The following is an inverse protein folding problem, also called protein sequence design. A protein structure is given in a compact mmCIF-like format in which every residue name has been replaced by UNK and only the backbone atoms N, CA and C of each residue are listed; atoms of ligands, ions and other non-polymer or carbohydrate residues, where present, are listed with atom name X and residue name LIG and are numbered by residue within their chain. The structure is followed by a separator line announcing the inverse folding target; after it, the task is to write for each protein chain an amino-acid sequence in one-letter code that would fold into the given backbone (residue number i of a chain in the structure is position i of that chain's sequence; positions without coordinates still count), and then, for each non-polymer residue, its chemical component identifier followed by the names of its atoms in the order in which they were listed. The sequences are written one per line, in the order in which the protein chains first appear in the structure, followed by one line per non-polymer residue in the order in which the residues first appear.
data_IF_859208004787
#
_entry.id   IF_859208004787
#
_cell.length_a   1.000
_cell.length_b   1.000
_cell.length_c   1.000
_cell.angle_alpha   90.00
_cell.angle_beta   90.00
_cell.angle_gamma   90.00
#
_symmetry.space_group_name_H-M   'P 1'
#
loop_
_entity.id
_entity.type
_entity.pdbx_description
1 polymer ?
#
# COMPACT_ATOMS: atom_id res chain seq x y z
N UNK A 1 -33.74 -48.69 2.23
CA UNK A 1 -34.26 -47.64 1.44
C UNK A 1 -33.49 -46.54 2.32
N UNK A 2 -32.28 -47.16 4.37
CA UNK A 2 -32.19 -46.22 4.56
C UNK A 2 -30.95 -45.61 4.24
N UNK A 3 -29.88 -46.72 3.82
CA UNK A 3 -28.33 -46.14 3.01
C UNK A 3 -28.27 -44.79 2.21
N UNK A 4 -29.33 -44.54 1.06
CA UNK A 4 -29.18 -43.21 0.28
C UNK A 4 -29.77 -42.16 1.33
N UNK A 5 -29.99 -42.12 1.88
CA UNK A 5 -30.71 -40.82 3.18
C UNK A 5 -29.63 -40.50 3.83
N UNK A 6 -28.63 -41.21 4.34
CA UNK A 6 -27.46 -41.46 5.34
C UNK A 6 -26.25 -41.08 4.28
N UNK A 7 -26.16 -41.66 3.08
CA UNK A 7 -25.17 -41.14 2.34
C UNK A 7 -24.75 -39.87 1.70
N UNK A 8 -26.22 -39.21 1.50
CA UNK A 8 -26.86 -37.92 0.85
C UNK A 8 -26.09 -36.77 1.89
N UNK A 9 -26.68 -37.34 3.54
CA UNK A 9 -26.31 -36.59 4.41
C UNK A 9 -24.94 -35.84 4.72
N UNK A 10 -24.05 -37.39 4.76
CA UNK A 10 -22.57 -37.29 4.96
C UNK A 10 -21.92 -36.21 3.74
N UNK A 11 -22.49 -36.75 2.38
CA UNK A 11 -22.31 -35.79 1.08
C UNK A 11 -21.93 -34.61 1.61
N UNK A 12 -23.38 -34.09 1.79
CA UNK A 12 -23.62 -32.97 1.81
C UNK A 12 -23.25 -32.12 3.04
N UNK A 13 -22.47 -32.69 4.29
CA UNK A 13 -21.56 -32.45 4.72
C UNK A 13 -20.21 -32.10 4.81
N UNK A 14 -19.43 -33.06 3.95
CA UNK A 14 -18.31 -32.89 2.97
C UNK A 14 -18.73 -32.03 2.06
N UNK A 15 -19.46 -31.37 1.42
CA UNK A 15 -19.23 -30.33 0.67
C UNK A 15 -19.23 -29.29 1.17
N UNK A 16 -19.86 -28.89 2.60
CA UNK A 16 -20.25 -27.63 3.26
C UNK A 16 -18.45 -27.62 4.14
N UNK A 17 -18.26 -28.62 4.59
CA UNK A 17 -17.14 -28.40 5.10
C UNK A 17 -15.68 -27.55 4.17
N UNK A 18 -15.62 -28.36 2.81
CA UNK A 18 -14.74 -28.10 1.78
C UNK A 18 -15.10 -27.12 1.49
N UNK A 19 -16.43 -26.29 1.49
CA UNK A 19 -16.61 -24.91 0.99
C UNK A 19 -16.10 -24.36 2.00
N UNK A 20 -16.09 -24.24 3.59
CA UNK A 20 -16.05 -23.30 4.67
C UNK A 20 -14.14 -23.60 4.25
N UNK A 21 -13.65 -24.53 4.24
CA UNK A 21 -12.10 -24.37 4.24
C UNK A 21 -11.82 -23.65 2.83
N UNK A 22 -12.31 -23.63 1.70
CA UNK A 22 -12.13 -22.60 0.76
C UNK A 22 -11.89 -21.03 1.06
N UNK A 23 -13.11 -20.82 1.75
CA UNK A 23 -13.48 -19.49 2.40
C UNK A 23 -12.32 -18.82 3.03
N UNK A 24 -11.84 -19.71 3.81
CA UNK A 24 -11.11 -19.75 5.24
C UNK A 24 -9.81 -19.35 4.55
N UNK A 25 -9.08 -20.37 3.61
CA UNK A 25 -8.20 -20.21 3.13
C UNK A 25 -7.76 -18.65 1.85
N UNK A 26 -8.65 -18.94 1.67
CA UNK A 26 -8.98 -16.90 0.75
C UNK A 26 -8.74 -15.95 1.62
N UNK A 27 -9.67 -16.11 2.51
CA UNK A 27 -9.53 -14.82 4.02
C UNK A 27 -8.62 -14.69 4.36
N UNK A 28 -7.32 -15.68 4.37
CA UNK A 28 -6.09 -16.05 5.03
C UNK A 28 -5.21 -15.34 3.78
N UNK A 29 -5.90 -15.79 2.78
CA UNK A 29 -4.32 -15.42 1.86
C UNK A 29 -5.01 -13.72 1.16
N UNK A 30 -5.73 -13.20 1.49
CA UNK A 30 -5.95 -12.06 1.25
C UNK A 30 -5.80 -11.15 1.97
N UNK A 31 -5.60 -11.58 3.67
CA UNK A 31 -5.69 -10.68 4.48
C UNK A 31 -4.29 -10.49 4.69
N UNK A 32 -3.25 -11.45 4.52
CA UNK A 32 -2.27 -11.62 4.85
C UNK A 32 -1.49 -10.71 3.68
N UNK A 33 -2.26 -11.26 1.97
CA UNK A 33 -0.90 -10.68 1.51
C UNK A 33 -1.36 -8.89 1.25
N UNK A 34 -2.58 -8.03 1.90
CA UNK A 34 -2.98 -6.89 2.09
C UNK A 34 -2.65 -6.44 3.12
N UNK A 35 -2.04 -7.23 4.35
CA UNK A 35 -1.78 -6.33 5.68
C UNK A 35 -0.61 -6.78 6.30
N UNK A 36 -0.18 -7.61 5.37
CA UNK A 36 1.35 -8.55 6.16
C UNK A 36 2.10 -8.16 5.13
N UNK A 37 1.77 -8.40 3.94
CA UNK A 37 3.33 -8.10 2.95
C UNK A 37 3.24 -7.06 2.06
N UNK A 38 2.11 -6.40 1.92
CA UNK A 38 2.35 -5.21 1.13
C UNK A 38 2.05 -4.02 2.50
N UNK A 39 3.14 -3.94 3.42
CA UNK A 39 2.74 -2.84 4.23
C UNK A 39 4.22 -2.30 4.22
N UNK A 40 3.97 -0.97 4.12
CA UNK A 40 5.03 0.28 4.41
C UNK A 40 6.81 0.03 4.63
N UNK A 41 6.17 -0.80 5.93
CA UNK A 41 7.14 -0.34 6.62
C UNK A 41 7.99 -2.10 6.54
N UNK A 42 7.71 -2.40 5.36
CA UNK A 42 8.58 -3.71 4.55
C UNK A 42 9.35 -3.75 3.35
N UNK A 43 9.29 -2.31 3.40
CA UNK A 43 10.05 -1.62 1.91
C UNK A 43 11.15 -0.75 2.68
N UNK A 44 11.88 0.06 1.92
CA UNK A 44 13.10 0.71 2.25
C UNK A 44 12.47 1.90 2.71
N UNK A 45 12.41 2.05 4.05
CA UNK A 45 12.42 3.79 4.97
C UNK A 45 12.71 4.95 4.79
N UNK A 46 12.36 5.81 5.61
CA UNK A 46 12.77 7.01 5.58
C UNK A 46 14.25 7.06 6.54
N UNK A 47 14.07 6.74 7.46
CA UNK A 47 15.58 6.29 8.00
C UNK A 47 16.41 6.03 7.19
N UNK A 48 16.68 5.13 6.62
CA UNK A 48 17.04 4.20 5.38
C UNK A 48 18.11 5.55 4.51
N UNK A 49 17.10 6.71 4.11
CA UNK A 49 16.90 7.34 3.25
C UNK A 49 17.43 8.49 3.66
N UNK A 50 17.58 8.77 4.85
CA UNK A 50 18.49 9.81 5.78
C UNK A 50 19.79 9.61 5.90
N UNK A 51 19.80 8.24 6.35
CA UNK A 51 21.69 7.55 7.06
C UNK A 51 21.90 7.62 5.62
N UNK A 52 21.34 7.04 4.70
CA UNK A 52 22.25 6.78 2.92
C UNK A 52 22.89 8.16 2.91
N UNK A 53 22.59 9.45 2.83
CA UNK A 53 22.97 10.77 2.37
C UNK A 53 22.62 10.37 0.89
N UNK A 54 21.66 10.53 0.00
CA UNK A 54 21.18 9.99 -1.03
C UNK A 54 20.75 11.04 -1.86
N UNK A 55 22.03 11.60 -2.77
CA UNK A 55 21.77 12.85 -3.74
C UNK A 55 21.54 12.17 -4.74
N UNK A 56 21.03 10.85 -4.82
CA UNK A 56 20.35 10.27 -6.01
C UNK A 56 18.70 10.55 -6.55
N UNK A 57 18.15 10.45 -7.76
CA UNK A 57 17.27 10.43 -8.03
C UNK A 57 16.54 9.37 -7.81
N UNK A 58 15.15 9.51 -6.42
CA UNK A 58 14.26 8.63 -5.47
C UNK A 58 13.11 9.05 -5.27
N UNK A 59 12.22 8.25 -4.91
CA UNK A 59 10.65 8.24 -4.76
C UNK A 59 10.50 8.33 -3.51
N UNK A 60 9.87 9.28 -2.69
CA UNK A 60 9.54 9.34 -1.52
C UNK A 60 7.93 9.43 -1.15
N UNK A 61 7.85 8.67 -0.43
CA UNK A 61 6.06 8.28 -0.18
C UNK A 61 5.54 8.63 0.91
N UNK A 62 5.16 9.48 1.01
CA UNK A 62 4.53 9.83 3.04
C UNK A 62 3.70 9.20 3.08
N UNK A 63 3.20 8.62 4.40
CA UNK A 63 2.40 8.47 4.51
C UNK A 63 2.25 8.18 6.80
N UNK A 64 1.23 8.14 7.39
CA UNK A 64 1.20 8.08 8.84
C UNK A 64 -0.29 7.18 8.75
N UNK A 65 -0.22 6.24 9.98
CA UNK A 65 -0.78 5.34 10.41
C UNK A 65 -2.19 5.59 10.99
N UNK A 66 -3.24 4.94 10.81
CA UNK A 66 -4.65 5.53 10.75
C UNK A 66 -5.20 6.50 9.77
N UNK A 67 -4.32 7.20 8.50
CA UNK A 67 -5.48 8.08 7.30
C UNK A 67 -5.47 7.17 6.05
N UNK A 68 -6.77 8.33 6.11
CA UNK A 68 -7.57 7.18 5.36
C UNK A 68 -7.48 7.30 4.29
N UNK A 69 -6.50 8.28 3.32
CA UNK A 69 -6.42 8.37 2.42
C UNK A 69 -4.49 7.54 2.07
N UNK A 70 -4.21 7.19 3.05
CA UNK A 70 -3.05 6.50 3.00
C UNK A 70 -3.25 5.14 2.25
N UNK A 71 -4.43 5.17 3.55
CA UNK A 71 -5.15 3.46 3.08
C UNK A 71 -5.69 3.06 2.06
N UNK A 72 -6.24 4.09 1.01
CA UNK A 72 -6.78 3.95 -0.19
C UNK A 72 -6.10 3.99 -0.93
N UNK A 73 -4.95 4.42 -1.28
CA UNK A 73 -3.76 4.53 -2.27
C UNK A 73 -2.85 3.69 -2.15
N UNK A 74 -2.51 2.79 -0.37
CA UNK A 74 -1.44 2.09 -0.34
C UNK A 74 -1.21 0.92 -1.27
N UNK A 75 -2.15 0.45 -1.95
CA UNK A 75 -1.75 -0.94 -2.87
C UNK A 75 -1.25 -0.59 -4.56
N UNK A 76 -2.19 0.58 -4.53
CA UNK A 76 -1.65 1.26 -5.88
C UNK A 76 -0.04 1.90 -6.31
N UNK A 77 0.01 2.95 -5.13
CA UNK A 77 1.41 2.97 -4.55
C UNK A 77 2.87 1.98 -4.67
N UNK A 78 2.77 0.86 -3.22
CA UNK A 78 3.68 -0.11 -3.80
C UNK A 78 3.50 -0.84 -5.01
N UNK A 79 2.15 -1.66 -5.80
CA UNK A 79 2.20 -1.97 -7.11
C UNK A 79 3.30 -0.83 -7.85
N UNK A 80 2.97 -0.31 -8.41
CA UNK A 80 3.72 1.19 -8.69
C UNK A 80 5.57 0.76 -9.08
N UNK A 81 5.55 1.22 -7.59
CA UNK A 81 6.70 1.42 -7.03
C UNK A 81 7.88 0.60 -7.00
N UNK A 82 7.22 -0.72 -7.10
CA UNK A 82 7.51 -2.20 -7.48
C UNK A 82 8.69 -2.08 -8.83
N UNK A 83 7.51 -1.59 -9.82
CA UNK A 83 8.39 -1.25 -10.99
C UNK A 83 8.88 -0.14 -11.67
N UNK A 84 9.17 1.32 -10.47
CA UNK A 84 9.85 2.50 -10.63
C UNK A 84 11.30 2.01 -11.18
N UNK A 85 12.05 2.57 -11.76
CA UNK A 85 13.34 2.46 -12.29
C UNK A 85 14.25 3.49 -11.18
N UNK A 86 13.25 4.14 -10.35
CA UNK A 86 13.96 4.77 -9.13
C UNK A 86 13.70 4.11 -7.90
N UNK A 87 14.09 4.16 -6.87
CA UNK A 87 14.30 3.65 -5.56
C UNK A 87 13.44 4.36 -5.15
N UNK A 88 12.45 3.51 -4.14
CA UNK A 88 10.90 4.27 -3.47
C UNK A 88 11.30 4.05 -1.60
N UNK A 89 11.49 5.16 -1.31
CA UNK A 89 11.76 4.57 0.37
C UNK A 89 9.89 5.44 1.12
N UNK A 90 9.93 4.35 2.13
CA UNK A 90 8.34 4.90 2.45
C UNK A 90 8.96 6.22 3.94
N UNK A 91 8.27 7.08 4.19
CA UNK A 91 8.48 7.82 4.99
C UNK A 91 7.23 8.26 6.26
N UNK A 92 6.98 7.63 7.40
CA UNK A 92 6.45 7.90 8.27
C UNK A 92 6.17 9.25 9.10
N UNK A 93 5.25 9.81 8.54
CA UNK A 93 5.49 11.42 9.18
C UNK A 93 5.29 11.47 10.79
N UNK A 94 4.88 10.56 11.18
CA UNK A 94 5.24 10.49 12.71
C UNK A 94 6.41 10.29 13.42
N UNK A 95 7.45 10.01 12.13
CA UNK A 95 8.72 9.33 13.31
C UNK A 95 9.74 10.85 13.13
N UNK A 96 11.00 10.82 13.93
CA UNK A 96 11.66 11.63 13.97
C UNK A 96 12.32 11.96 12.59
N UNK A 97 12.51 10.73 12.02
CA UNK A 97 13.50 10.99 10.32
C UNK A 97 12.40 11.77 9.71
N UNK A 98 10.98 11.08 9.68
CA UNK A 98 10.03 11.81 8.88
C UNK A 98 9.52 12.95 8.89
N UNK A 99 9.49 13.84 10.02
CA UNK A 99 9.21 15.32 10.41
C UNK A 99 10.80 16.04 9.75
N UNK A 100 11.85 15.64 10.07
CA UNK A 100 12.74 16.51 9.60
C UNK A 100 12.34 16.52 7.08
N UNK A 101 12.13 14.96 7.27
CA UNK A 101 11.80 15.20 5.39
C UNK A 101 10.29 15.63 5.46
N UNK A 102 9.49 15.81 5.98
CA UNK A 102 8.33 16.65 5.92
C UNK A 102 9.01 18.31 5.99
N UNK A 103 9.95 18.89 6.39
CA UNK A 103 9.80 20.08 6.74
C UNK A 103 10.63 20.11 5.25
N UNK A 104 11.76 19.31 4.84
CA UNK A 104 12.63 19.53 3.39
C UNK A 104 12.17 19.79 2.92
N UNK A 105 10.73 18.81 2.34
CA UNK A 105 10.18 18.87 1.30
C UNK A 105 8.53 19.77 1.21
N UNK A 106 8.56 20.44 2.12
CA UNK A 106 7.19 21.08 2.45
C UNK A 106 5.82 20.09 2.47
N UNK A 107 5.83 18.87 2.99
CA UNK A 107 4.81 17.99 2.89
C UNK A 107 3.40 18.49 3.45
N UNK A 108 2.52 19.31 2.93
CA UNK A 108 1.53 19.26 3.97
C UNK A 108 0.74 18.48 4.35
N UNK A 109 0.42 17.27 3.72
CA UNK A 109 -0.56 16.35 3.68
C UNK A 109 0.17 14.45 3.91
N UNK A 110 -0.37 13.86 4.61
CA UNK A 110 0.68 12.38 4.66
C UNK A 110 0.63 11.82 3.18
N UNK A 111 -0.55 11.58 2.55
CA UNK A 111 -0.89 10.94 1.71
C UNK A 111 -0.16 11.43 0.27
N UNK A 112 1.30 11.39 0.45
CA UNK A 112 1.93 12.49 -0.44
C UNK A 112 3.26 12.02 -1.27
N UNK A 113 3.37 11.66 -2.38
CA UNK A 113 4.62 11.20 -2.90
C UNK A 113 5.98 12.62 -3.36
N UNK A 114 6.87 12.39 -3.01
CA UNK A 114 7.52 13.31 -3.80
C UNK A 114 8.67 12.85 -4.63
N UNK A 115 8.96 13.15 -5.33
CA UNK A 115 9.98 12.64 -6.91
C UNK A 115 11.23 13.61 -6.27
N UNK A 116 12.21 13.07 -6.47
CA UNK A 116 13.50 13.96 -6.48
C UNK A 116 14.12 13.62 -8.08
N UNK A 117 14.56 14.79 -8.72
CA UNK A 117 15.49 14.21 -10.42
C UNK A 117 15.79 15.53 -10.19
N UNK A 118 17.17 15.19 -10.85
CA UNK A 118 18.49 16.00 -10.55
C UNK A 118 18.15 17.08 -9.62
N UNK A 119 17.99 17.46 -8.71
CA UNK A 119 17.96 17.93 -7.47
C UNK A 119 16.80 18.65 -7.36
N UNK A 120 16.19 18.65 -8.01
CA UNK A 120 14.53 19.29 -7.97
C UNK A 120 13.39 18.05 -7.70
N UNK A 121 12.45 19.04 -7.26
CA UNK A 121 11.56 17.43 -6.19
C UNK A 121 10.35 18.53 -6.88
N UNK A 122 9.24 17.40 -6.89
CA UNK A 122 8.06 17.27 -7.14
C UNK A 122 6.68 16.63 -6.35
N UNK A 123 6.03 17.28 -5.73
CA UNK A 123 4.98 16.39 -4.80
C UNK A 123 3.50 15.87 -6.04
N UNK A 124 3.12 14.98 -5.28
CA UNK A 124 1.94 14.44 -5.92
C UNK A 124 0.96 13.87 -5.04
N UNK A 125 0.08 14.07 -4.83
CA UNK A 125 -0.83 13.22 -3.68
C UNK A 125 -1.74 12.12 -4.92
N UNK A 126 -1.57 11.09 -3.76
CA UNK A 126 -1.85 9.63 -4.21
C UNK A 126 -3.38 9.52 -3.81
N UNK A 127 -3.87 10.09 -3.34
CA UNK A 127 -5.40 9.98 -3.01
C UNK A 127 -6.25 10.66 -2.87
N UNK A 128 -7.14 10.81 -3.77
CA UNK A 128 -8.89 11.78 -4.17
C UNK A 128 -9.67 11.73 -3.16
N UNK A 129 -10.70 11.87 -3.39
CA UNK A 129 -12.31 12.05 -3.20
C UNK A 129 -12.76 12.12 -4.84
N UNK A 130 -13.45 10.75 -5.20
CA UNK A 130 -14.47 10.63 -6.08
C UNK A 130 -15.41 11.48 -6.06
N UNK A 131 -16.00 11.61 -7.05
CA UNK A 131 -17.33 12.17 -7.68
C UNK A 131 -18.46 11.79 -6.50
N UNK A 132 -18.88 10.82 -5.72
CA UNK A 132 -19.45 10.66 -5.02
C UNK A 132 -18.55 10.45 -3.38
N UNK A 133 -17.77 11.24 -3.25
CA UNK A 133 -17.20 11.69 -1.95
C UNK A 133 -16.21 10.74 -1.47
N UNK A 134 -15.99 9.65 -1.87
CA UNK A 134 -15.77 8.65 -1.26
C UNK A 134 -13.52 8.76 -1.54
N UNK A 135 -13.31 8.09 -0.30
CA UNK A 135 -11.80 8.43 -0.92
C UNK A 135 -11.04 7.21 -1.31
N UNK A 136 -10.47 7.28 -2.81
CA UNK A 136 -10.28 6.18 -3.59
C UNK A 136 -8.35 6.93 -3.92
N UNK A 137 -7.81 6.05 -4.64
CA UNK A 137 -6.28 5.68 -5.00
C UNK A 137 -6.45 7.03 -6.24
N UNK A 138 -5.67 7.87 -6.57
CA UNK A 138 -4.85 8.85 -7.53
C UNK A 138 -4.37 7.70 -8.29
N UNK A 139 -4.94 6.54 -9.16
CA UNK A 139 -4.00 6.49 -10.37
C UNK A 139 -3.28 7.39 -11.13
N UNK A 140 -3.80 8.15 -11.48
CA UNK A 140 -2.82 9.25 -12.40
C UNK A 140 -1.90 9.90 -12.38
N UNK A 141 -2.07 10.43 -10.95
CA UNK A 141 -0.56 10.94 -9.92
C UNK A 141 0.09 10.07 -9.52
N UNK A 142 -0.25 8.86 -9.41
CA UNK A 142 0.47 7.69 -8.95
C UNK A 142 1.79 7.20 -10.14
N UNK A 143 1.14 6.98 -11.18
CA UNK A 143 1.79 6.70 -12.18
C UNK A 143 2.79 7.79 -12.63
N UNK A 144 1.99 8.90 -12.53
CA UNK A 144 2.72 9.52 -13.38
C UNK A 144 3.98 10.37 -12.62
N UNK A 145 3.96 10.45 -11.32
CA UNK A 145 5.10 10.20 -10.18
C UNK A 145 5.64 9.20 -10.32
N UNK A 146 5.27 7.77 -10.29
CA UNK A 146 6.55 6.96 -9.90
C UNK A 146 7.74 6.39 -11.58
N UNK A 147 6.48 7.37 -12.37
CA UNK A 147 7.47 6.25 -14.03
C UNK A 147 8.06 7.39 -14.79
N UNK A 148 8.43 8.47 -14.09
CA UNK A 148 8.62 9.50 -14.96
C UNK A 148 10.29 9.41 -14.68
#
# INVERSE_FOLDING_TARGET
MTDRFEFSKLFLGTLAAVVVILFTVIGIQTTWSTYVVKDYNKHLTGQVYVDAAVNQNVNLVFYRNGCPYCKAGKKAVIAVAEKSSYPTFYVDVESKDGQLLVEKYHVDKAATLVTIRDGKYKLYHYATKDKDGQIVADLSSIKEALND
#
